data_IF_737071156105
#
_entry.id   IF_737071156105
#
_cell.length_a   1.000
_cell.length_b   1.000
_cell.length_c   1.000
_cell.angle_alpha   90.00
_cell.angle_beta   90.00
_cell.angle_gamma   90.00
#
_symmetry.space_group_name_H-M   'P 1'
#
loop_
_entity.id
_entity.type
_entity.pdbx_description
1 polymer ?
#
# COMPACT_ATOMS: atom_id res chain seq x y z
N UNK A 1 16.43 1.94 -59.30
CA UNK A 1 15.38 2.56 -59.13
C UNK A 1 16.36 3.62 -57.92
N UNK A 2 16.61 4.43 -57.67
CA UNK A 2 17.40 5.94 -56.56
C UNK A 2 17.22 5.50 -55.45
N UNK A 3 17.41 5.33 -54.52
CA UNK A 3 17.16 5.71 -53.02
C UNK A 3 16.39 7.13 -52.52
N UNK A 4 17.12 7.55 -53.50
CA UNK A 4 16.98 9.33 -53.30
C UNK A 4 15.51 9.18 -53.45
N UNK A 5 14.36 8.67 -54.67
CA UNK A 5 12.80 9.15 -54.77
C UNK A 5 11.52 8.36 -53.96
N UNK A 6 12.62 7.29 -52.71
CA UNK A 6 11.56 6.59 -52.11
C UNK A 6 11.56 7.69 -50.84
N UNK A 7 11.67 8.55 -50.55
CA UNK A 7 12.13 9.53 -49.73
C UNK A 7 10.91 10.94 -49.21
N UNK A 8 10.37 10.54 -51.11
CA UNK A 8 9.85 12.09 -51.81
C UNK A 8 8.25 12.06 -51.66
N UNK A 9 7.79 10.92 -51.21
CA UNK A 9 6.41 10.21 -51.60
C UNK A 9 5.36 10.20 -50.51
N UNK A 10 5.72 10.09 -48.85
CA UNK A 10 5.35 9.98 -48.30
C UNK A 10 5.03 11.23 -47.26
N UNK A 11 4.53 12.47 -47.43
CA UNK A 11 4.53 13.33 -46.53
C UNK A 11 2.95 13.61 -46.38
N UNK A 12 2.40 12.42 -46.20
CA UNK A 12 0.87 11.91 -45.65
C UNK A 12 1.38 12.77 -44.45
N UNK A 13 -0.17 14.03 -44.38
CA UNK A 13 0.31 14.47 -42.85
C UNK A 13 -0.22 13.40 -41.72
N UNK A 14 0.22 12.51 -41.12
CA UNK A 14 -0.67 11.69 -40.05
C UNK A 14 -0.79 13.04 -38.92
N UNK A 15 -1.75 13.54 -39.26
CA UNK A 15 -2.67 14.27 -37.72
C UNK A 15 -2.85 12.84 -36.75
N UNK A 16 -1.79 13.21 -35.81
CA UNK A 16 -1.65 12.80 -34.76
C UNK A 16 -2.84 14.10 -34.10
N UNK A 17 -4.20 12.72 -33.94
CA UNK A 17 -5.07 13.60 -33.21
C UNK A 17 -4.71 13.69 -31.78
N UNK A 18 -4.02 14.77 -31.25
CA UNK A 18 -3.44 15.09 -30.11
C UNK A 18 -4.76 14.87 -29.12
N UNK A 19 -5.21 13.67 -28.61
CA UNK A 19 -6.32 13.32 -27.64
C UNK A 19 -6.06 14.46 -26.54
N UNK A 20 -6.66 15.40 -26.29
CA UNK A 20 -6.15 16.41 -25.66
C UNK A 20 -5.87 16.03 -23.98
N UNK A 21 -4.64 15.69 -23.86
CA UNK A 21 -4.08 15.51 -22.45
C UNK A 21 -4.41 16.74 -21.33
N UNK A 22 -5.51 16.48 -21.12
CA UNK A 22 -5.94 17.77 -19.83
C UNK A 22 -4.75 18.13 -19.43
N UNK A 23 -4.06 19.25 -19.45
CA UNK A 23 -2.69 20.15 -18.53
C UNK A 23 -2.70 19.46 -17.41
N UNK A 24 -1.82 19.13 -16.85
CA UNK A 24 -2.02 18.37 -15.58
C UNK A 24 -2.23 19.74 -14.65
N UNK A 25 -3.05 19.27 -13.82
CA UNK A 25 -3.79 20.23 -13.18
C UNK A 25 -2.45 20.97 -11.99
N UNK A 26 -2.29 21.94 -11.63
CA UNK A 26 -1.41 22.18 -10.67
C UNK A 26 -1.57 21.80 -9.24
N UNK A 27 -0.57 20.67 -8.45
CA UNK A 27 -0.76 19.60 -7.67
C UNK A 27 -0.47 20.87 -6.67
N UNK A 28 -1.36 20.96 -5.49
CA UNK A 28 -1.76 22.09 -4.62
C UNK A 28 -1.10 21.12 -3.28
N UNK A 29 -0.97 20.09 -2.98
CA UNK A 29 -0.76 19.41 -2.41
C UNK A 29 0.59 18.80 -1.81
N UNK A 30 1.18 19.02 -0.39
CA UNK A 30 1.91 18.22 0.12
C UNK A 30 2.01 16.57 -0.03
N UNK A 31 3.76 16.41 -0.56
CA UNK A 31 3.59 14.75 -0.68
C UNK A 31 5.25 14.45 0.26
N UNK A 32 4.83 13.95 1.02
CA UNK A 32 5.98 13.22 2.20
C UNK A 32 6.32 12.25 1.90
N UNK A 33 7.71 12.31 2.37
CA UNK A 33 8.63 11.10 1.97
C UNK A 33 8.52 10.43 2.79
N UNK A 34 8.77 8.95 2.88
CA UNK A 34 9.36 8.35 4.33
C UNK A 34 9.80 7.11 3.97
N UNK A 35 10.42 6.83 4.16
CA UNK A 35 10.84 5.12 3.91
C UNK A 35 10.79 3.62 5.04
N UNK A 36 11.36 2.27 4.33
CA UNK A 36 10.89 1.39 5.07
C UNK A 36 11.77 1.32 6.42
N UNK A 37 11.56 1.20 7.39
CA UNK A 37 12.06 1.28 8.62
C UNK A 37 12.31 -0.23 9.61
N UNK A 38 12.77 -0.51 10.78
CA UNK A 38 12.93 -1.58 11.20
C UNK A 38 11.52 -1.48 12.48
N UNK A 39 11.79 -2.56 13.64
CA UNK A 39 10.85 -2.63 14.83
C UNK A 39 11.77 -1.79 16.57
N UNK A 40 13.08 -1.28 15.90
CA UNK A 40 13.88 -0.77 16.55
C UNK A 40 14.70 0.46 16.37
N UNK A 41 15.10 1.32 17.01
CA UNK A 41 15.48 2.99 16.75
C UNK A 41 16.84 2.10 16.20
N UNK A 42 17.88 3.11 15.21
CA UNK A 42 18.80 2.85 14.67
C UNK A 42 19.25 4.41 14.36
N UNK A 43 19.76 5.05 15.58
CA UNK A 43 20.16 6.45 15.29
C UNK A 43 20.84 7.05 14.02
N UNK A 44 21.86 6.29 13.92
CA UNK A 44 23.07 6.39 12.57
C UNK A 44 21.94 6.76 11.27
N UNK A 45 21.08 5.95 11.52
CA UNK A 45 20.31 5.26 9.94
C UNK A 45 19.21 6.93 10.52
N UNK A 46 18.46 6.92 11.38
CA UNK A 46 17.32 8.20 11.38
C UNK A 46 18.28 8.97 11.24
N UNK A 47 19.34 9.12 11.74
CA UNK A 47 20.47 10.46 11.65
C UNK A 47 20.41 10.90 9.94
N UNK A 48 20.88 9.76 9.28
CA UNK A 48 21.25 9.97 7.97
C UNK A 48 19.52 10.29 6.84
N UNK A 49 18.93 9.35 7.38
CA UNK A 49 17.30 9.92 6.87
C UNK A 49 16.76 11.49 7.09
N UNK A 50 16.99 11.88 8.17
CA UNK A 50 16.84 13.50 8.35
C UNK A 50 17.71 13.90 7.52
N UNK A 51 18.94 14.16 6.94
CA UNK A 51 19.97 14.69 6.54
C UNK A 51 19.62 14.44 4.69
N UNK A 52 19.20 13.78 4.34
CA UNK A 52 18.77 13.43 3.57
C UNK A 52 17.12 13.87 2.96
N UNK A 53 16.69 14.62 4.01
CA UNK A 53 15.16 15.35 3.84
C UNK A 53 13.94 14.46 3.50
N UNK A 54 14.00 13.00 4.61
CA UNK A 54 13.23 12.42 4.35
C UNK A 54 12.33 12.92 5.87
N UNK A 55 11.04 12.35 5.47
CA UNK A 55 9.76 13.34 5.87
C UNK A 55 9.67 12.35 7.49
N UNK A 56 9.70 11.58 7.53
CA UNK A 56 9.21 10.52 8.75
C UNK A 56 9.76 8.79 8.15
N UNK A 57 9.03 7.93 8.69
CA UNK A 57 9.79 6.72 8.62
C UNK A 57 8.33 5.37 8.34
N UNK A 58 8.58 4.59 8.12
CA UNK A 58 7.03 4.04 8.53
C UNK A 58 7.82 2.46 8.84
N UNK A 59 7.56 1.97 9.72
CA UNK A 59 8.23 0.84 10.80
C UNK A 59 7.66 -0.58 10.12
N UNK A 60 7.81 -1.67 11.32
CA UNK A 60 7.23 -2.86 10.97
C UNK A 60 6.77 -3.27 12.20
N UNK A 61 5.48 -4.08 12.49
CA UNK A 61 5.13 -4.65 13.49
C UNK A 61 4.25 -6.04 13.28
N UNK A 62 3.83 -6.76 14.11
CA UNK A 62 3.93 -6.76 15.64
C UNK A 62 5.60 -6.90 16.02
N UNK A 63 6.25 -6.52 17.30
CA UNK A 63 7.32 -6.18 17.92
C UNK A 63 7.95 -4.90 17.91
N UNK A 64 7.24 -4.13 17.73
CA UNK A 64 7.92 -2.57 17.62
C UNK A 64 8.24 -2.37 19.52
N UNK A 65 9.14 -1.95 19.50
CA UNK A 65 9.99 -1.35 20.65
C UNK A 65 9.10 0.23 20.63
N UNK A 66 8.29 -0.12 21.24
CA UNK A 66 7.23 1.43 21.06
C UNK A 66 7.48 2.70 22.00
N UNK A 67 8.28 2.28 23.21
CA UNK A 67 8.52 3.54 24.07
C UNK A 67 9.97 4.36 23.05
N UNK A 68 11.01 3.55 23.01
CA UNK A 68 12.19 3.72 22.30
C UNK A 68 12.09 4.30 20.99
N UNK A 69 11.19 3.72 20.21
CA UNK A 69 11.06 4.47 19.05
C UNK A 69 10.36 5.61 19.06
N UNK A 70 9.63 5.72 19.71
CA UNK A 70 8.98 7.24 19.68
C UNK A 70 9.83 8.39 20.37
N UNK A 71 10.83 7.94 21.38
CA UNK A 71 11.66 8.79 21.24
C UNK A 71 12.75 9.25 20.87
N UNK A 72 13.34 8.42 19.97
CA UNK A 72 14.31 8.55 18.78
C UNK A 72 13.46 9.15 17.80
N UNK A 73 12.05 8.80 17.35
CA UNK A 73 10.70 9.97 16.76
C UNK A 73 11.17 11.00 16.53
N UNK A 74 10.91 11.62 17.49
CA UNK A 74 10.42 12.82 18.37
C UNK A 74 12.33 13.47 18.26
N UNK A 75 13.37 12.96 18.44
CA UNK A 75 14.71 13.37 18.82
C UNK A 75 14.83 13.92 17.57
N UNK A 76 14.87 13.24 16.36
CA UNK A 76 14.92 13.01 15.26
C UNK A 76 14.13 14.07 14.25
N UNK A 77 13.36 14.15 15.06
CA UNK A 77 12.02 14.62 14.21
C UNK A 77 11.49 14.02 12.64
N UNK A 78 11.44 12.46 13.32
CA UNK A 78 10.63 11.59 11.95
C UNK A 78 10.07 10.94 12.36
N UNK A 79 8.57 11.46 12.45
CA UNK A 79 7.65 11.19 12.83
C UNK A 79 7.54 9.43 11.94
N UNK A 80 6.88 8.48 12.87
CA UNK A 80 6.27 7.39 12.34
C UNK A 80 5.28 7.59 12.00
N UNK A 81 4.79 6.97 10.25
CA UNK A 81 3.56 7.32 9.67
C UNK A 81 2.49 6.48 9.68
N UNK A 82 3.07 4.98 9.91
CA UNK A 82 2.54 3.63 10.19
C UNK A 82 3.39 2.79 9.96
N UNK A 83 2.90 1.14 10.31
CA UNK A 83 3.59 0.01 10.38
C UNK A 83 3.42 -0.67 9.19
N UNK A 84 3.97 -1.61 8.45
CA UNK A 84 4.01 -2.84 8.45
C UNK A 84 3.40 -3.79 8.75
N UNK A 85 2.40 -4.60 8.74
CA UNK A 85 2.18 -6.30 8.94
C UNK A 85 3.43 -7.00 8.90
N UNK A 86 4.30 -7.49 9.60
CA UNK A 86 5.61 -8.24 9.31
C UNK A 86 5.20 -9.67 9.14
N UNK A 87 4.02 -10.26 9.29
CA UNK A 87 3.66 -11.55 9.00
C UNK A 87 2.97 -11.98 8.49
N UNK A 88 2.04 -11.01 7.21
CA UNK A 88 1.25 -11.46 6.12
C UNK A 88 1.28 -11.98 5.10
N UNK A 89 2.91 -12.55 5.12
CA UNK A 89 3.54 -13.94 4.04
C UNK A 89 3.90 -15.38 5.12
N UNK A 90 3.65 -15.28 5.75
CA UNK A 90 3.65 -16.27 6.78
C UNK A 90 2.50 -16.80 7.60
N UNK A 91 1.63 -15.96 8.02
CA UNK A 91 0.49 -16.21 9.07
C UNK A 91 -0.12 -14.95 7.88
N UNK A 92 -1.12 -15.73 7.04
CA UNK A 92 -2.07 -15.23 6.27
C UNK A 92 -3.68 -14.78 6.87
N UNK A 93 -4.40 -13.90 6.21
CA UNK A 93 -6.09 -13.77 6.84
C UNK A 93 -6.53 -14.86 5.74
N UNK A 94 -5.87 -15.20 4.18
CA UNK A 94 -6.64 -16.21 3.86
C UNK A 94 -5.89 -17.55 4.04
N UNK A 95 -5.37 -17.97 4.62
CA UNK A 95 -4.89 -19.43 4.96
C UNK A 95 -5.88 -20.37 4.78
N UNK A 96 -5.84 -21.38 4.89
CA UNK A 96 -6.84 -22.51 4.64
C UNK A 96 -7.67 -22.87 6.26
N UNK A 97 -6.67 -22.94 6.53
CA UNK A 97 -7.10 -23.07 8.52
C UNK A 97 -7.08 -21.66 9.27
N UNK A 98 -8.66 -21.74 9.84
CA UNK A 98 -9.18 -21.01 10.55
C UNK A 98 -8.42 -20.43 11.61
N UNK A 99 -7.44 -21.26 12.29
CA UNK A 99 -6.36 -21.23 13.44
C UNK A 99 -5.84 -20.61 13.11
N UNK A 100 -4.76 -20.27 12.35
CA UNK A 100 -4.21 -19.42 11.29
C UNK A 100 -4.73 -18.27 11.14
N UNK A 101 -5.89 -17.79 10.38
CA UNK A 101 -6.54 -16.79 10.45
C UNK A 101 -6.69 -16.32 11.26
N UNK A 102 -6.79 -16.70 12.25
CA UNK A 102 -7.36 -16.02 13.58
C UNK A 102 -6.03 -15.42 14.15
N UNK A 103 -4.35 -16.55 14.33
CA UNK A 103 -3.27 -15.71 14.71
C UNK A 103 -3.37 -14.35 13.73
N UNK A 104 -3.13 -14.54 12.70
CA UNK A 104 -3.14 -13.52 11.70
C UNK A 104 -4.01 -12.02 12.30
N UNK A 105 -4.99 -12.17 12.26
CA UNK A 105 -6.11 -11.51 12.96
C UNK A 105 -5.66 -10.60 14.22
N UNK A 106 -5.09 -11.77 14.92
CA UNK A 106 -4.45 -11.10 16.59
C UNK A 106 -3.16 -10.72 16.12
N UNK A 107 -1.88 -10.96 15.34
CA UNK A 107 -1.31 -10.45 14.92
C UNK A 107 -1.44 -8.90 14.40
N UNK A 108 -2.41 -8.95 13.61
CA UNK A 108 -2.61 -7.36 12.75
C UNK A 108 -2.90 -6.39 13.81
N UNK A 109 -3.93 -6.97 14.38
CA UNK A 109 -4.70 -6.05 15.99
C UNK A 109 -3.31 -6.12 17.23
N UNK A 110 -2.29 -6.38 17.19
CA UNK A 110 -1.11 -6.29 18.20
C UNK A 110 0.05 -5.23 17.19
N UNK A 111 -0.37 -5.24 15.75
CA UNK A 111 0.67 -4.23 14.93
C UNK A 111 -0.16 -2.64 14.74
N UNK A 112 -1.67 -2.59 14.91
CA UNK A 112 -2.39 -1.76 15.13
C UNK A 112 -2.23 -0.82 16.39
N UNK A 113 -2.64 -1.55 17.10
CA UNK A 113 -1.95 -1.11 18.55
C UNK A 113 -0.73 -1.03 18.93
N UNK A 114 0.62 -1.13 18.62
CA UNK A 114 1.81 -0.76 18.13
C UNK A 114 1.92 0.66 17.65
N UNK A 115 1.53 0.16 15.88
CA UNK A 115 0.99 1.87 15.51
C UNK A 115 0.50 3.20 16.32
N UNK A 116 -0.15 2.58 16.80
CA UNK A 116 -1.06 3.92 17.95
C UNK A 116 0.17 4.29 18.67
N UNK A 117 0.75 3.23 19.53
CA UNK A 117 1.48 3.74 20.73
C UNK A 117 2.96 4.44 19.83
N UNK A 118 3.23 3.88 18.65
CA UNK A 118 4.01 5.13 17.95
C UNK A 118 3.84 6.49 17.46
N UNK A 119 2.31 6.85 17.31
CA UNK A 119 2.25 8.08 16.65
C UNK A 119 1.53 7.94 15.07
N UNK A 120 1.90 6.49 14.92
CA UNK A 120 1.08 5.99 13.40
C UNK A 120 -0.50 6.48 13.28
N UNK A 121 -0.51 6.52 12.34
CA UNK A 121 -2.13 6.64 11.43
C UNK A 121 -2.76 5.50 10.53
N UNK A 122 -1.59 4.43 10.55
CA UNK A 122 -2.03 2.96 9.47
C UNK A 122 -0.94 1.94 9.67
N UNK A 123 -1.66 0.54 9.25
CA UNK A 123 -0.79 -0.53 8.45
C UNK A 123 -1.29 -0.97 7.64
N UNK A 124 -0.12 -1.44 7.21
CA UNK A 124 -0.42 -2.10 5.49
C UNK A 124 -0.02 -3.23 5.98
N UNK A 125 -1.44 -3.76 4.84
CA UNK A 125 -1.69 -5.10 5.07
C UNK A 125 -1.71 -5.71 3.69
N UNK A 126 -0.98 -6.83 3.14
CA UNK A 126 -1.07 -7.65 1.86
C UNK A 126 -2.41 -8.94 2.27
N UNK A 127 -3.50 -8.60 2.03
CA UNK A 127 -4.14 -9.98 2.52
C UNK A 127 -4.26 -11.39 2.40
N UNK A 128 -3.66 -11.66 1.55
CA UNK A 128 -3.41 -12.63 1.30
C UNK A 128 -2.43 -13.53 -0.07
N UNK A 129 -2.87 -14.31 -0.84
CA UNK A 129 -1.95 -14.59 -1.92
C UNK A 129 -2.61 -15.96 -1.93
N UNK A 130 -3.05 -16.26 -3.59
CA UNK A 130 -3.39 -17.68 -4.29
C UNK A 130 -2.27 -18.53 -4.63
N UNK A 131 -2.67 -19.41 -4.00
CA UNK A 131 -1.96 -20.58 -4.21
C UNK A 131 -2.76 -21.83 -4.39
N UNK A 132 -2.98 -22.09 -5.94
CA UNK A 132 -3.48 -22.96 -5.95
C UNK A 132 -5.01 -23.35 -5.50
N UNK A 133 -5.67 -24.92 -5.36
CA UNK A 133 -7.07 -24.32 -5.24
C UNK A 133 -7.46 -24.21 -3.72
N UNK A 134 -6.54 -24.39 -2.74
CA UNK A 134 -7.07 -24.18 -1.39
C UNK A 134 -7.10 -22.51 -0.74
N UNK A 135 -6.09 -21.95 -1.93
CA UNK A 135 -5.93 -20.23 -1.68
C UNK A 135 -6.42 -19.90 -3.32
N UNK A 136 -7.89 -20.03 -3.78
CA UNK A 136 -8.30 -19.54 -4.90
C UNK A 136 -8.48 -18.09 -4.88
N UNK A 137 -8.67 -17.12 -5.78
CA UNK A 137 -9.03 -15.82 -5.74
C UNK A 137 -9.92 -15.60 -4.97
N UNK A 138 -11.21 -16.16 -4.77
CA UNK A 138 -12.45 -15.80 -3.93
C UNK A 138 -12.33 -16.66 -2.90
N UNK A 139 -11.48 -17.70 -2.50
CA UNK A 139 -10.88 -17.86 -1.18
C UNK A 139 -10.06 -17.18 -0.47
N UNK A 140 -9.30 -16.33 -0.60
CA UNK A 140 -8.53 -15.53 -0.37
C UNK A 140 -9.08 -14.00 0.01
N UNK A 141 -10.06 -13.68 -1.23
CA UNK A 141 -11.46 -12.48 -1.06
C UNK A 141 -11.78 -12.66 0.18
N UNK A 142 -12.80 -13.81 0.35
CA UNK A 142 -13.77 -13.96 1.29
C UNK A 142 -13.09 -14.06 2.53
N UNK A 143 -12.00 -15.46 2.72
CA UNK A 143 -11.40 -14.82 4.33
C UNK A 143 -10.83 -13.97 4.63
N UNK A 144 -10.29 -13.42 3.74
CA UNK A 144 -9.58 -12.21 4.24
C UNK A 144 -9.98 -10.50 4.54
N UNK A 145 -11.27 -10.65 4.00
CA UNK A 145 -12.59 -9.90 4.39
C UNK A 145 -13.21 -9.96 5.47
N UNK A 146 -13.41 -11.54 5.89
CA UNK A 146 -14.21 -11.62 7.03
C UNK A 146 -13.49 -11.37 8.24
N UNK A 147 -11.68 -11.80 8.49
CA UNK A 147 -11.14 -11.49 9.26
C UNK A 147 -10.91 -9.87 9.43
N UNK A 148 -10.84 -8.82 8.44
CA UNK A 148 -10.51 -7.51 8.32
C UNK A 148 -11.76 -7.05 9.10
N UNK A 149 -12.99 -7.25 8.54
CA UNK A 149 -13.86 -6.52 9.31
C UNK A 149 -14.31 -7.15 10.88
N UNK A 150 -13.73 -8.34 11.56
CA UNK A 150 -13.31 -8.39 12.75
C UNK A 150 -12.45 -7.50 13.82
N UNK A 151 -12.13 -6.54 12.83
CA UNK A 151 -10.98 -5.61 13.08
C UNK A 151 -11.23 -4.39 13.20
N UNK A 152 -12.71 -3.87 12.49
CA UNK A 152 -13.35 -2.77 12.36
C UNK A 152 -13.53 -2.25 13.51
N UNK A 153 -14.01 -2.37 14.58
CA UNK A 153 -14.53 -1.91 15.79
C UNK A 153 -13.05 -1.62 16.42
N UNK A 154 -11.82 -2.31 16.76
CA UNK A 154 -10.43 -1.42 17.20
C UNK A 154 -10.03 -0.62 16.16
N UNK A 155 -10.52 -0.86 14.38
CA UNK A 155 -9.93 0.21 13.85
C UNK A 155 -10.02 1.51 14.41
N UNK A 156 -11.25 1.74 14.46
CA UNK A 156 -12.35 2.75 15.06
C UNK A 156 -11.39 3.55 15.91
N UNK A 157 -11.95 2.58 17.21
CA UNK A 157 -11.22 2.97 18.40
C UNK A 157 -9.80 3.50 18.45
N UNK A 158 -9.12 2.90 17.80
CA UNK A 158 -7.46 3.33 17.63
C UNK A 158 -7.39 4.64 16.77
N UNK A 159 -8.30 4.71 15.54
CA UNK A 159 -8.04 5.59 14.34
C UNK A 159 -7.19 5.19 13.79
N UNK A 160 -7.18 3.95 13.59
CA UNK A 160 -5.99 3.36 12.51
C UNK A 160 -6.41 2.71 11.67
N UNK A 161 -5.97 3.19 10.14
CA UNK A 161 -6.25 2.78 8.78
C UNK A 161 -5.83 1.01 8.93
N UNK A 162 -6.38 0.14 7.89
CA UNK A 162 -5.87 -0.95 7.59
C UNK A 162 -5.66 -0.71 6.02
N UNK A 163 -4.49 -0.67 5.59
CA UNK A 163 -4.14 0.02 4.26
C UNK A 163 -3.71 -1.59 3.57
N UNK A 164 -4.62 -1.66 2.85
CA UNK A 164 -4.69 -3.20 2.02
C UNK A 164 -3.27 -2.72 0.58
N UNK A 165 -2.78 -3.45 1.02
CA UNK A 165 -1.63 -3.58 -0.67
C UNK A 165 -1.55 -4.27 -1.07
N UNK A 166 -1.80 -4.54 -2.72
CA UNK A 166 -1.68 -5.60 -4.04
C UNK A 166 -0.36 -5.25 -4.29
N UNK A 167 0.77 -6.98 -4.34
CA UNK A 167 1.73 -6.93 -4.79
C UNK A 167 1.13 -8.29 -5.86
N UNK A 168 2.86 -8.86 -6.55
CA UNK A 168 2.54 -10.08 -7.05
C UNK A 168 2.29 -11.12 -6.45
N UNK A 169 1.07 -11.21 -5.78
CA UNK A 169 0.41 -12.51 -4.75
C UNK A 169 -0.37 -13.19 -5.70
N UNK A 170 -0.79 -13.14 -6.49
CA UNK A 170 -1.95 -13.72 -7.61
C UNK A 170 -3.05 -12.81 -6.73
N UNK A 171 -3.36 -11.54 -6.67
CA UNK A 171 -4.64 -11.24 -6.01
C UNK A 171 -4.85 -9.60 -6.70
N UNK A 172 -6.26 -9.61 -7.15
CA UNK A 172 -6.37 -8.19 -7.48
C UNK A 172 -4.97 -7.29 -8.29
N UNK A 173 -5.04 -7.93 -9.43
CA UNK A 173 -3.94 -7.49 -10.32
C UNK A 173 -4.79 -6.46 -11.55
N UNK A 174 -5.92 -6.29 -11.15
CA UNK A 174 -6.86 -5.19 -12.21
C UNK A 174 -7.16 -4.04 -11.42
N UNK A 175 -6.79 -2.93 -11.93
CA UNK A 175 -7.46 -2.15 -10.89
C UNK A 175 -8.82 -1.52 -10.67
N UNK A 176 -9.86 -2.52 -11.27
CA UNK A 176 -11.17 -2.38 -10.74
C UNK A 176 -11.64 -3.68 -9.61
N UNK A 177 -10.94 -4.73 -9.57
CA UNK A 177 -10.65 -5.48 -8.74
C UNK A 177 -10.33 -5.31 -7.30
N UNK A 178 -8.97 -4.46 -7.42
CA UNK A 178 -8.42 -3.97 -6.25
C UNK A 178 -9.56 -2.45 -5.87
N UNK A 179 -10.60 -2.29 -6.61
CA UNK A 179 -10.94 -1.18 -6.05
C UNK A 179 -12.36 -1.75 -5.35
N UNK A 180 -12.81 -2.92 -6.19
CA UNK A 180 -14.01 -3.65 -5.07
C UNK A 180 -13.77 -4.44 -4.26
N UNK A 181 -12.46 -4.94 -4.25
CA UNK A 181 -12.07 -5.70 -3.07
C UNK A 181 -11.71 -4.63 -1.21
N UNK A 182 -11.78 -3.30 -1.77
CA UNK A 182 -11.67 -2.15 -0.96
C UNK A 182 -13.18 -1.93 -0.82
N UNK A 183 -14.39 -1.67 -1.76
CA UNK A 183 -15.53 -1.15 -1.40
C UNK A 183 -16.47 -2.22 -0.47
N UNK A 184 -15.77 -3.79 -1.15
CA UNK A 184 -16.74 -4.95 -0.46
C UNK A 184 -16.76 -5.00 1.02
N UNK A 185 -15.32 -4.14 1.71
CA UNK A 185 -15.00 -3.94 2.81
C UNK A 185 -16.08 -3.38 3.41
N UNK A 186 -16.46 -2.09 3.11
CA UNK A 186 -17.45 -0.66 3.31
C UNK A 186 -17.06 -0.17 4.92
N UNK A 187 -15.87 -0.10 5.25
CA UNK A 187 -15.26 0.82 5.74
C UNK A 187 -14.48 1.93 5.78
N UNK A 188 -14.67 3.28 6.11
CA UNK A 188 -13.92 3.86 6.54
C UNK A 188 -12.27 3.65 6.63
N UNK A 189 -11.68 3.13 7.67
CA UNK A 189 -11.34 2.68 7.91
C UNK A 189 -9.85 1.66 7.42
N UNK A 190 -10.34 1.49 5.99
CA UNK A 190 -9.82 0.31 5.05
C UNK A 190 -10.09 1.13 3.79
N UNK A 191 -8.50 1.65 3.30
CA UNK A 191 -8.25 1.91 2.08
C UNK A 191 -6.99 1.33 1.37
N UNK A 192 -6.73 1.68 0.20
CA UNK A 192 -5.52 1.47 -0.08
C UNK A 192 -4.17 2.23 -0.07
N UNK A 193 -3.33 1.24 -0.04
CA UNK A 193 -1.98 1.72 -0.04
C UNK A 193 -1.29 1.20 -1.49
N UNK A 194 -1.44 2.19 -2.33
CA UNK A 194 -1.26 1.96 -3.56
C UNK A 194 0.55 1.92 -4.37
N UNK A 195 1.07 0.39 -4.73
CA UNK A 195 2.52 0.71 -4.96
C UNK A 195 2.71 0.62 -6.33
N UNK A 196 3.41 1.74 -6.60
CA UNK A 196 3.48 2.58 -8.03
C UNK A 196 4.44 1.09 -8.61
N UNK A 197 5.23 0.97 -8.07
CA UNK A 197 6.17 0.20 -8.69
C UNK A 197 5.87 -2.03 -9.27
N UNK A 198 4.71 -2.13 -8.18
CA UNK A 198 4.68 -3.65 -8.09
C UNK A 198 3.43 -3.60 -9.21
N UNK A 199 2.72 -2.53 -9.02
CA UNK A 199 1.74 -2.39 -10.42
C UNK A 199 1.53 -2.15 -11.85
N UNK A 200 3.10 -1.58 -11.97
CA UNK A 200 3.31 -1.11 -13.30
C UNK A 200 3.29 -2.48 -13.93
N UNK A 201 3.89 -3.72 -13.57
CA UNK A 201 3.37 -4.78 -14.69
C UNK A 201 2.02 -5.25 -15.09
N UNK A 202 1.06 -4.47 -14.23
CA UNK A 202 -0.34 -5.00 -14.61
C UNK A 202 -1.21 -3.86 -15.37
N UNK A 203 -0.60 -2.83 -15.33
CA UNK A 203 -0.65 -2.22 -16.39
C UNK A 203 -0.38 -0.22 -15.93
N UNK A 204 -0.80 0.82 -16.85
CA UNK A 204 -0.40 2.52 -16.36
C UNK A 204 -1.12 2.92 -14.94
N UNK A 205 0.26 3.59 -14.14
CA UNK A 205 0.06 3.96 -12.81
C UNK A 205 -1.04 4.89 -13.13
N UNK A 206 -1.24 5.28 -14.20
CA UNK A 206 -2.14 6.45 -13.85
C UNK A 206 -3.77 6.18 -14.19
N UNK A 207 -4.03 4.70 -15.04
CA UNK A 207 -5.60 4.38 -14.88
C UNK A 207 -5.70 3.56 -13.38
N UNK A 208 -4.37 2.99 -12.60
CA UNK A 208 -4.48 2.79 -11.39
C UNK A 208 -4.98 3.87 -10.45
N UNK A 209 -4.45 5.07 -10.54
CA UNK A 209 -4.84 5.96 -9.70
C UNK A 209 -5.89 6.67 -9.88
N UNK A 210 -6.59 6.25 -11.39
CA UNK A 210 -8.05 7.56 -11.56
C UNK A 210 -8.69 6.49 -11.09
N UNK A 211 -9.16 4.78 -11.19
CA UNK A 211 -9.97 3.84 -10.61
C UNK A 211 -9.68 4.24 -9.13
N UNK A 212 -8.82 3.88 -8.45
CA UNK A 212 -8.93 4.06 -6.98
C UNK A 212 -9.04 5.45 -6.34
N UNK A 213 -8.79 6.56 -7.72
CA UNK A 213 -9.47 7.52 -6.57
C UNK A 213 -9.34 8.06 -5.02
N UNK A 214 -10.45 8.46 -4.25
CA UNK A 214 -10.26 8.65 -3.10
C UNK A 214 -10.06 7.43 -2.20
N UNK A 215 -9.68 6.55 -2.72
CA UNK A 215 -9.24 5.17 -1.77
C UNK A 215 -8.07 5.25 -2.18
N UNK A 216 -7.32 5.63 -2.51
CA UNK A 216 -5.98 6.01 -1.99
C UNK A 216 -5.61 6.81 -0.98
N UNK A 217 -5.34 6.23 0.45
CA UNK A 217 -4.83 6.97 1.49
C UNK A 217 -3.01 7.10 1.29
N UNK A 218 -2.27 6.07 0.98
CA UNK A 218 -1.04 6.07 0.70
C UNK A 218 -0.12 5.34 -0.45
N UNK A 219 0.97 6.09 -0.92
CA UNK A 219 1.64 5.31 -1.94
C UNK A 219 3.49 4.61 -1.35
N UNK A 220 2.94 3.99 -2.41
CA UNK A 220 4.48 3.19 -2.02
C UNK A 220 5.43 2.92 -3.73
#
# INVERSE_FOLDING_TARGET
MNRRKFLATTSGAISLAQAGMAKPGKFNGLIRKAVKFGTKPDEKQMQKLKDLGFDGIEGSGPGMEIESMKKACDRFNLPMHGLVYNKHWKVRLSDPSSKVREQSRMGLANAMREAKGVGGSSVLLVPGRVKGDQETHQQVWDRSIEQIRKLLPLAEELKIHILIETVWNGFCYQPEQFRDYIDAIDSKWVQAYYDIGNMQKFGPSHKWIRILGKRTLKLD
#
